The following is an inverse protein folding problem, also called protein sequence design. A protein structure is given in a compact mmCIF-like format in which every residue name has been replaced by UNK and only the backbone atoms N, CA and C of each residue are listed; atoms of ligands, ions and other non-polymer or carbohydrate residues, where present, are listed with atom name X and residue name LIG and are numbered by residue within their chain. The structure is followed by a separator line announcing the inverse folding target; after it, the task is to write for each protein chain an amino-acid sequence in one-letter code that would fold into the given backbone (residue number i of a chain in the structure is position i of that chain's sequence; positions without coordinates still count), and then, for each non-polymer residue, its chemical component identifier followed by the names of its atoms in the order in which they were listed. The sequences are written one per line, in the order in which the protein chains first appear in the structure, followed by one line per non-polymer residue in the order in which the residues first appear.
data_IF_786520864980
#
_entry.id   IF_786520864980
#
_cell.length_a   1.000
_cell.length_b   1.000
_cell.length_c   1.000
_cell.angle_alpha   90.00
_cell.angle_beta   90.00
_cell.angle_gamma   90.00
#
_symmetry.space_group_name_H-M   'P 1'
#
loop_
_entity.id
_entity.type
_entity.pdbx_description
1 polymer ?
#
# COMPACT_ATOMS: atom_id res chain seq x y z
N UNK A 1 -5.48 -7.22 19.35
CA UNK A 1 -4.07 -7.60 19.39
C UNK A 1 -3.51 -7.87 18.72
N UNK A 2 -2.16 -7.54 18.06
CA UNK A 2 -1.62 -6.47 17.43
C UNK A 2 -1.41 -7.36 15.83
N UNK A 3 -1.55 -8.49 15.63
CA UNK A 3 -1.91 -9.35 14.30
C UNK A 3 -3.08 -9.06 13.83
N UNK A 4 -4.19 -9.38 14.59
CA UNK A 4 -5.60 -9.00 13.94
C UNK A 4 -5.49 -7.68 13.44
N UNK A 5 -5.42 -6.23 14.32
CA UNK A 5 -5.76 -5.48 13.45
C UNK A 5 -4.71 -5.13 12.53
N UNK A 6 -3.46 -4.99 12.18
CA UNK A 6 -3.13 -5.40 10.70
C UNK A 6 -3.66 -6.26 10.02
N UNK A 7 -4.04 -7.57 10.27
CA UNK A 7 -4.51 -8.14 9.48
C UNK A 7 -5.88 -7.60 8.43
N UNK A 8 -7.06 -6.43 9.64
CA UNK A 8 -8.23 -5.78 9.23
C UNK A 8 -7.63 -5.03 8.55
N UNK A 9 -6.89 -4.06 8.86
CA UNK A 9 -6.36 -2.97 7.92
C UNK A 9 -5.66 -3.68 6.62
N UNK A 10 -4.94 -4.55 6.39
CA UNK A 10 -4.53 -4.82 5.14
C UNK A 10 -5.82 -5.67 4.39
N UNK A 11 -6.95 -5.79 4.95
CA UNK A 11 -8.33 -6.69 4.42
C UNK A 11 -9.30 -5.30 3.64
N UNK A 12 -8.80 -4.56 4.69
CA UNK A 12 -9.75 -2.95 4.16
C UNK A 12 -9.21 -1.81 2.98
N UNK A 13 -8.03 -2.46 2.96
CA UNK A 13 -7.31 -1.05 2.28
C UNK A 13 -5.96 -1.60 1.41
N UNK A 14 -5.60 -2.72 1.25
CA UNK A 14 -4.65 -3.53 0.10
C UNK A 14 -5.71 -4.71 -0.42
N UNK A 15 -6.58 -5.64 0.29
CA UNK A 15 -6.88 -6.72 -0.14
C UNK A 15 -8.33 -6.32 -1.33
N UNK A 16 -7.76 -6.34 -2.57
CA UNK A 16 -8.80 -6.45 -3.95
C UNK A 16 -9.85 -7.70 -4.01
N UNK A 17 -10.88 -6.85 -4.14
CA UNK A 17 -12.26 -8.40 -4.27
C UNK A 17 -13.14 -7.70 -5.71
N UNK A 18 -13.35 -9.26 -6.58
CA UNK A 18 -13.85 -9.02 -7.60
C UNK A 18 -15.34 -8.29 -7.39
N UNK A 19 -15.98 -8.63 -6.33
CA UNK A 19 -17.02 -7.99 -6.66
C UNK A 19 -17.33 -6.26 -6.81
N UNK A 20 -15.53 -5.56 -5.85
CA UNK A 20 -15.46 -4.36 -6.16
C UNK A 20 -14.68 -3.75 -7.17
N UNK A 21 -14.90 -4.32 -8.32
CA UNK A 21 -14.02 -4.31 -9.63
C UNK A 21 -13.07 -4.82 -9.13
N UNK A 22 -12.06 -5.47 -8.55
CA UNK A 22 -10.71 -5.61 -8.47
C UNK A 22 -10.06 -4.32 -7.39
N UNK A 23 -10.69 -3.50 -6.85
CA UNK A 23 -10.68 -2.87 -5.70
C UNK A 23 -10.71 -3.44 -4.37
N UNK A 24 -10.19 -2.46 -3.37
CA UNK A 24 -10.20 -2.49 -1.94
C UNK A 24 -11.84 -1.88 -1.56
N UNK A 25 -12.08 -2.59 -0.10
CA UNK A 25 -13.46 -1.52 0.22
C UNK A 25 -12.85 0.01 0.78
N UNK A 26 -11.49 0.09 1.26
CA UNK A 26 -11.11 1.46 1.12
C UNK A 26 -9.86 1.25 -0.14
N UNK A 27 -10.45 2.45 -0.99
CA UNK A 27 -9.69 2.44 -2.35
C UNK A 27 -8.20 3.29 -1.33
N UNK A 28 -7.06 2.76 -2.23
CA UNK A 28 -5.79 3.06 -2.08
C UNK A 28 -5.53 4.55 -3.08
N UNK A 29 -5.21 5.71 -2.69
CA UNK A 29 -4.84 6.78 -3.48
C UNK A 29 -3.79 6.23 -4.34
N UNK A 30 -3.99 7.06 -5.75
CA UNK A 30 -2.78 6.91 -6.65
C UNK A 30 -1.60 7.38 -6.79
N UNK A 31 -0.33 6.52 -6.49
CA UNK A 31 1.03 7.27 -6.54
C UNK A 31 1.41 8.34 -7.98
N UNK A 32 1.64 9.39 -7.75
CA UNK A 32 2.28 9.78 -8.61
C UNK A 32 3.85 10.09 -8.82
N UNK A 33 4.39 9.78 -9.66
CA UNK A 33 5.96 9.84 -9.32
C UNK A 33 6.12 11.42 -9.87
N UNK A 34 7.25 11.88 -8.97
CA UNK A 34 7.50 13.09 -8.96
C UNK A 34 8.51 12.99 -11.11
N UNK A 35 8.19 14.25 -11.56
CA UNK A 35 8.52 14.30 -12.75
C UNK A 35 10.60 14.32 -12.63
N UNK A 36 10.51 15.53 -11.66
CA UNK A 36 11.95 15.91 -11.80
C UNK A 36 13.32 15.20 -11.66
N UNK A 37 12.50 13.46 -10.98
CA UNK A 37 13.58 12.96 -10.73
C UNK A 37 13.78 12.50 -8.99
N UNK A 38 13.54 13.92 -8.29
CA UNK A 38 13.72 14.28 -7.26
C UNK A 38 13.00 13.22 -6.28
N UNK A 39 12.51 11.93 -6.21
CA UNK A 39 11.84 11.27 -5.60
C UNK A 39 12.06 9.24 -5.87
N UNK A 40 12.43 8.78 -5.21
CA UNK A 40 12.81 7.17 -4.82
C UNK A 40 11.59 6.61 -4.49
N UNK A 41 11.32 5.41 -4.93
CA UNK A 41 10.67 4.44 -4.83
C UNK A 41 10.69 3.89 -3.55
N UNK A 42 10.11 3.54 -2.40
CA UNK A 42 10.21 2.93 -1.19
C UNK A 42 9.51 2.06 -1.25
N UNK A 43 9.83 0.43 -0.63
CA UNK A 43 9.23 -0.60 -0.45
C UNK A 43 9.11 -1.17 1.06
N UNK A 44 8.01 -0.98 1.23
CA UNK A 44 7.95 -1.63 2.71
C UNK A 44 7.03 -2.25 3.58
N UNK A 45 8.12 -3.76 3.76
CA UNK A 45 7.10 -5.08 4.21
C UNK A 45 6.16 -4.63 5.15
N UNK A 46 5.01 -5.46 5.03
CA UNK A 46 3.79 -4.94 6.14
C UNK A 46 3.58 -6.94 5.88
N UNK A 47 2.60 -7.01 7.21
CA UNK A 47 1.89 -7.89 7.35
C UNK A 47 3.21 -9.50 7.66
N UNK A 48 3.93 -9.02 8.15
CA UNK A 48 5.24 -9.75 8.85
C UNK A 48 5.90 -10.30 7.55
N UNK A 49 6.19 -9.44 5.88
CA UNK A 49 6.58 -9.48 5.28
C UNK A 49 6.29 -10.31 3.93
N UNK A 50 4.63 -10.96 4.83
CA UNK A 50 3.89 -11.57 3.44
C UNK A 50 3.17 -10.44 2.22
N UNK A 51 3.72 -8.68 2.94
CA UNK A 51 2.69 -8.18 1.52
C UNK A 51 3.72 -6.87 1.66
N UNK A 52 3.92 -5.84 0.55
CA UNK A 52 4.61 -4.87 0.37
C UNK A 52 4.01 -3.66 -0.09
N UNK A 53 3.90 -2.47 0.70
CA UNK A 53 3.22 -0.79 0.36
C UNK A 53 4.42 -0.54 -0.42
N UNK A 54 4.00 0.81 -1.27
CA UNK A 54 5.22 1.64 -2.09
C UNK A 54 4.54 3.00 -1.49
N UNK A 55 5.62 3.56 -1.66
CA UNK A 55 5.56 5.33 -1.48
C UNK A 55 6.78 5.86 -2.32
N UNK A 56 6.68 7.12 -2.86
CA UNK A 56 7.51 8.25 -3.28
C UNK A 56 8.30 8.92 -1.79
N UNK A 57 9.65 8.97 -1.80
CA UNK A 57 10.17 9.31 -0.62
C UNK A 57 11.06 10.42 -1.46
N UNK A 58 11.19 11.42 -0.64
CA UNK A 58 12.63 12.45 -1.14
C UNK A 58 13.83 11.51 -1.80
N UNK A 59 14.61 12.07 -2.75
CA UNK A 59 15.83 11.27 -3.05
C UNK A 59 17.16 12.35 -2.69
N UNK A 60 17.66 12.05 -1.19
CA UNK A 60 18.92 12.42 -0.40
C UNK A 60 19.93 12.62 -1.06
#
# INVERSE_FOLDING_TARGET
GKKLEEFIHFYNHHRTHLALNKDSPVSSPVLIRPSDGSAKLVSTPVLGGLYHIYSYEDAA
#
